data_IF_184209745415
#
_entry.id   IF_184209745415
#
_cell.length_a   1.000
_cell.length_b   1.000
_cell.length_c   1.000
_cell.angle_alpha   90.00
_cell.angle_beta   90.00
_cell.angle_gamma   90.00
#
_symmetry.space_group_name_H-M   'P 1'
#
loop_
_entity.id
_entity.type
_entity.pdbx_description
1 polymer ?
#
# COMPACT_ATOMS: atom_id res chain seq x y z
N UNK A 1 -10.95 18.07 17.37
CA UNK A 1 -10.22 17.68 18.01
C UNK A 1 -9.06 17.46 16.92
N UNK A 2 -8.05 18.09 16.77
CA UNK A 2 -6.95 17.81 15.69
C UNK A 2 -6.09 16.45 16.42
N UNK A 3 -6.61 15.11 15.50
CA UNK A 3 -6.05 13.88 15.90
C UNK A 3 -4.51 13.93 16.11
N UNK A 4 -3.29 13.00 16.22
CA UNK A 4 -2.31 12.84 16.25
C UNK A 4 -1.79 12.97 14.63
N UNK A 5 -1.08 13.87 14.19
CA UNK A 5 -0.55 13.67 12.79
C UNK A 5 0.81 12.68 12.03
N UNK A 6 0.99 12.78 11.05
CA UNK A 6 2.58 12.07 10.61
C UNK A 6 3.90 13.37 11.02
N UNK A 7 3.07 14.46 11.63
CA UNK A 7 4.74 15.72 11.64
C UNK A 7 4.50 15.26 13.12
N UNK A 8 3.61 15.05 13.99
CA UNK A 8 3.88 14.70 15.22
C UNK A 8 4.35 13.60 15.72
N UNK A 9 3.99 12.31 14.67
CA UNK A 9 4.02 10.77 15.34
C UNK A 9 5.73 10.63 15.02
N UNK A 10 6.13 11.44 13.72
CA UNK A 10 7.69 10.74 13.06
C UNK A 10 7.55 9.83 12.25
N UNK A 11 8.16 9.47 10.92
CA UNK A 11 8.42 8.73 10.37
C UNK A 11 8.86 7.20 10.56
N UNK A 12 9.36 6.98 11.32
CA UNK A 12 9.95 5.74 11.41
C UNK A 12 8.47 5.23 12.51
N UNK A 13 8.26 6.23 13.51
CA UNK A 13 6.95 5.36 13.68
C UNK A 13 5.46 5.21 12.87
N UNK A 14 5.27 5.87 12.17
CA UNK A 14 4.72 5.74 10.77
C UNK A 14 5.08 4.02 10.36
N UNK A 15 6.09 4.02 9.95
CA UNK A 15 6.67 2.70 9.51
C UNK A 15 6.27 1.88 10.13
N UNK A 16 6.70 1.94 11.34
CA UNK A 16 6.42 0.78 12.39
C UNK A 16 4.96 -0.06 12.19
N UNK A 17 4.38 1.17 12.28
CA UNK A 17 2.45 1.66 12.24
C UNK A 17 2.30 0.62 11.22
N UNK A 18 2.78 0.98 9.82
CA UNK A 18 2.18 0.35 8.29
C UNK A 18 2.51 -1.23 8.79
N UNK A 19 3.87 -1.58 8.66
CA UNK A 19 4.71 -3.20 9.23
C UNK A 19 3.45 -3.71 10.33
N UNK A 20 3.02 -3.41 11.53
CA UNK A 20 2.25 -3.73 12.55
C UNK A 20 0.92 -3.94 11.61
N UNK A 21 0.28 -3.16 11.56
CA UNK A 21 -0.74 -3.75 10.29
C UNK A 21 -0.56 -4.76 9.08
N UNK A 22 0.28 -4.86 8.67
CA UNK A 22 0.82 -5.90 7.22
C UNK A 22 0.62 -7.20 7.83
N UNK A 23 -0.28 -8.22 7.23
CA UNK A 23 -0.39 -9.68 6.95
C UNK A 23 1.08 -10.03 6.35
N UNK A 24 0.91 -11.85 6.57
CA UNK A 24 1.33 -12.78 6.18
C UNK A 24 0.85 -13.47 4.42
N UNK A 25 1.60 -12.89 3.25
CA UNK A 25 1.25 -13.97 2.18
C UNK A 25 1.38 -15.26 2.15
N UNK A 26 0.80 -16.34 1.53
CA UNK A 26 1.60 -17.61 0.61
C UNK A 26 2.79 -16.99 -0.18
N UNK A 27 4.11 -17.64 -0.09
CA UNK A 27 4.82 -17.15 -1.16
C UNK A 27 5.76 -16.14 -0.82
N UNK A 28 5.25 -15.46 0.97
CA UNK A 28 6.33 -14.18 1.37
C UNK A 28 7.28 -14.80 2.24
N UNK A 29 8.46 -15.75 1.69
CA UNK A 29 9.19 -16.08 2.73
C UNK A 29 9.90 -15.23 3.88
N UNK A 30 9.93 -14.02 3.48
CA UNK A 30 10.77 -12.38 3.69
C UNK A 30 9.60 -11.95 3.69
N UNK A 31 9.04 -11.16 4.53
CA UNK A 31 8.03 -9.90 4.42
C UNK A 31 8.15 -8.69 5.24
N UNK A 32 7.10 -7.95 5.44
CA UNK A 32 7.78 -6.21 6.01
C UNK A 32 8.59 -6.50 7.36
N UNK A 33 9.05 -5.65 7.33
CA UNK A 33 10.42 -5.59 8.52
C UNK A 33 11.94 -5.81 8.39
N UNK A 34 12.03 -6.20 7.35
CA UNK A 34 13.23 -6.79 7.12
C UNK A 34 13.97 -5.92 6.05
N UNK A 35 15.00 -5.74 5.43
CA UNK A 35 15.56 -4.57 4.10
C UNK A 35 14.77 -4.78 3.20
N UNK A 36 14.22 -6.06 2.75
CA UNK A 36 13.77 -6.45 1.23
C UNK A 36 12.62 -7.71 1.55
N UNK A 37 11.58 -7.49 0.86
CA UNK A 37 10.72 -8.71 1.00
C UNK A 37 11.12 -9.65 -0.02
N UNK A 38 10.86 -11.12 0.10
CA UNK A 38 11.33 -12.36 -0.42
C UNK A 38 10.01 -12.76 -1.29
N UNK A 39 10.06 -13.06 -2.88
CA UNK A 39 8.67 -13.45 -3.05
C UNK A 39 9.05 -15.26 -3.46
N UNK A 40 8.58 -16.25 -3.26
CA UNK A 40 8.87 -17.53 -4.03
C UNK A 40 7.58 -17.09 -5.01
N UNK A 41 7.90 -17.59 -6.25
CA UNK A 41 7.21 -17.42 -7.69
C UNK A 41 7.16 -19.09 -8.05
N UNK A 42 6.47 -19.64 -8.25
CA UNK A 42 6.14 -21.14 -8.57
C UNK A 42 6.97 -21.60 -9.62
N UNK A 43 7.45 -20.72 -10.73
CA UNK A 43 8.09 -21.06 -12.00
C UNK A 43 9.17 -20.03 -12.15
N UNK A 44 9.25 -19.40 -11.40
CA UNK A 44 10.63 -18.13 -11.28
C UNK A 44 10.03 -16.75 -12.19
N UNK A 45 8.53 -16.70 -12.94
CA UNK A 45 8.12 -15.54 -13.66
C UNK A 45 7.76 -14.49 -13.14
N UNK A 46 7.41 -13.85 -12.74
CA UNK A 46 7.07 -12.41 -12.17
C UNK A 46 6.14 -11.61 -13.24
N UNK A 47 4.89 -11.31 -12.98
CA UNK A 47 3.99 -10.02 -13.45
C UNK A 47 4.20 -8.98 -12.42
N UNK A 48 4.58 -8.27 -13.42
CA UNK A 48 4.31 -6.55 -12.51
C UNK A 48 3.85 -5.27 -13.09
N UNK A 49 3.27 -4.50 -12.15
CA UNK A 49 2.58 -3.33 -12.82
C UNK A 49 2.64 -2.58 -11.78
N UNK A 50 2.52 -1.08 -12.17
CA UNK A 50 2.67 -0.25 -11.08
C UNK A 50 1.98 1.31 -11.43
N UNK A 51 0.92 1.69 -10.76
CA UNK A 51 0.54 2.79 -10.85
C UNK A 51 0.72 3.96 -9.73
N UNK A 52 0.49 5.15 -9.89
CA UNK A 52 0.36 6.61 -8.69
C UNK A 52 -0.69 7.02 -8.74
N UNK A 53 -1.45 7.16 -7.34
CA UNK A 53 -2.41 8.01 -7.72
C UNK A 53 -2.03 9.03 -6.82
N UNK A 54 -2.04 10.54 -7.13
CA UNK A 54 -1.70 12.23 -6.82
C UNK A 54 -3.21 12.37 -6.42
N UNK A 55 -3.18 13.20 -4.81
CA UNK A 55 -4.15 14.04 -4.15
C UNK A 55 -4.04 15.16 -5.51
N UNK A 56 -5.98 15.76 -5.62
CA UNK A 56 -5.72 16.45 -6.61
C UNK A 56 -6.21 16.40 -7.87
N UNK A 57 -5.60 15.21 -8.72
CA UNK A 57 -5.58 14.31 -9.59
C UNK A 57 -6.36 13.36 -9.78
N UNK A 58 -5.99 12.54 -9.13
CA UNK A 58 -6.47 11.07 -9.17
C UNK A 58 -7.68 11.02 -8.09
N UNK A 59 -7.78 11.38 -7.06
CA UNK A 59 -8.58 11.49 -5.97
C UNK A 59 -8.91 12.81 -5.19
N UNK A 60 -9.74 13.03 -4.33
CA UNK A 60 -9.47 14.12 -3.61
C UNK A 60 -10.02 13.72 -1.94
N UNK A 61 -9.56 14.73 -0.87
CA UNK A 61 -9.83 14.06 0.57
C UNK A 61 -11.55 14.70 0.96
N UNK A 62 -11.67 16.07 -0.03
CA UNK A 62 -12.99 16.11 0.26
C UNK A 62 -14.46 15.62 -0.31
N UNK A 63 -14.14 14.50 -0.50
CA UNK A 63 -15.21 13.75 -1.48
C UNK A 63 -14.89 12.32 -1.17
N UNK A 64 -13.56 11.84 -1.19
CA UNK A 64 -13.38 9.98 -1.10
C UNK A 64 -12.79 10.27 0.07
N UNK A 65 -13.51 9.06 0.98
CA UNK A 65 -13.04 8.23 2.18
C UNK A 65 -12.16 7.77 2.14
N UNK A 66 -11.19 7.85 2.81
CA UNK A 66 -9.26 7.28 3.09
C UNK A 66 -9.14 5.76 2.64
N UNK A 67 -10.48 4.97 3.61
CA UNK A 67 -10.42 3.45 3.05
C UNK A 67 -10.75 3.09 1.62
N UNK A 68 -11.94 3.77 0.71
CA UNK A 68 -12.33 4.32 -0.27
C UNK A 68 -10.85 4.31 -1.17
N UNK A 69 -9.99 5.15 -1.13
CA UNK A 69 -8.95 5.25 -1.57
C UNK A 69 -7.58 3.96 -1.51
N UNK A 70 -7.96 3.55 -0.30
CA UNK A 70 -6.83 2.20 -0.09
C UNK A 70 -7.41 1.19 -1.22
N UNK A 71 -8.27 0.98 -1.03
CA UNK A 71 -9.04 -0.09 -1.81
C UNK A 71 -9.00 -0.11 -3.37
N UNK A 72 -9.30 0.87 -3.94
CA UNK A 72 -9.13 1.50 -5.12
C UNK A 72 -7.36 1.35 -5.46
N UNK A 73 -6.60 1.92 -4.99
CA UNK A 73 -5.22 1.94 -5.19
C UNK A 73 -4.49 0.36 -5.20
N UNK A 74 -5.06 -0.74 -4.49
CA UNK A 74 -4.76 -2.18 -4.30
C UNK A 74 -5.71 -2.44 -5.74
N UNK A 75 -6.57 -2.67 -5.75
CA UNK A 75 -7.67 -3.01 -6.62
C UNK A 75 -7.14 -2.84 -8.04
N UNK A 76 -7.01 -1.53 -8.50
CA UNK A 76 -6.63 -1.23 -9.95
C UNK A 76 -4.89 -1.83 -10.09
N UNK A 77 -4.13 -1.88 -9.42
CA UNK A 77 -2.46 -2.44 -9.65
C UNK A 77 -2.83 -3.93 -9.71
N UNK A 78 -3.99 -5.29 -8.69
CA UNK A 78 -4.15 -6.23 -8.66
C UNK A 78 -4.86 -6.52 -9.78
N UNK A 79 -6.04 -5.85 -10.51
CA UNK A 79 -6.08 -6.02 -11.44
C UNK A 79 -5.73 -5.97 -12.83
N UNK A 80 -4.52 -5.36 -13.15
CA UNK A 80 -3.95 -5.15 -14.27
C UNK A 80 -3.06 -6.60 -14.02
N UNK A 81 -2.67 -7.22 -12.90
CA UNK A 81 -1.75 -8.71 -12.54
C UNK A 81 -3.30 -9.88 -13.07
N UNK A 82 -4.22 -9.72 -12.76
CA UNK A 82 -5.15 -10.27 -13.13
C UNK A 82 -5.50 -10.60 -14.84
N UNK A 83 -5.59 -9.34 -15.27
CA UNK A 83 -5.63 -9.14 -16.57
C UNK A 83 -4.76 -9.79 -17.51
N UNK A 84 -3.20 -10.02 -17.00
CA UNK A 84 -2.28 -10.58 -17.62
C UNK A 84 -2.41 -12.05 -17.45
N UNK A 85 -3.50 -12.98 -17.19
CA UNK A 85 -3.94 -14.24 -16.56
C UNK A 85 -2.95 -14.36 -15.56
N UNK A 86 -2.28 -13.91 -14.80
CA UNK A 86 -1.29 -13.98 -13.48
C UNK A 86 -1.69 -14.09 -12.11
N UNK A 87 -1.44 -15.06 -11.40
CA UNK A 87 -2.22 -14.73 -9.71
C UNK A 87 -1.39 -13.21 -9.05
N UNK A 88 -2.64 -12.67 -8.27
CA UNK A 88 -2.20 -11.75 -7.81
C UNK A 88 -1.19 -12.14 -6.02
N UNK A 89 0.19 -12.09 -5.99
CA UNK A 89 0.96 -12.29 -4.71
C UNK A 89 1.42 -11.07 -3.92
N UNK A 90 1.59 -10.00 -4.31
CA UNK A 90 1.96 -9.28 -3.40
C UNK A 90 2.11 -7.82 -4.12
N UNK A 91 1.85 -6.76 -2.97
CA UNK A 91 1.77 -5.15 -3.23
C UNK A 91 3.13 -4.62 -1.95
N UNK A 92 3.88 -3.18 -3.26
CA UNK A 92 4.84 -2.81 -2.31
C UNK A 92 4.16 -1.41 -2.72
N UNK A 93 4.21 -0.47 -1.42
CA UNK A 93 3.59 0.72 -1.45
C UNK A 93 5.10 1.99 -1.43
N UNK A 94 4.71 2.98 -1.72
CA UNK A 94 5.39 4.49 -2.00
C UNK A 94 4.71 5.33 -1.27
N UNK A 95 4.87 5.86 -0.46
CA UNK A 95 3.84 6.71 0.32
C UNK A 95 4.56 8.51 0.65
N UNK A 96 3.97 9.58 -0.68
CA UNK A 96 4.65 10.45 0.26
C UNK A 96 3.46 11.34 0.87
N UNK A 97 3.75 11.76 2.26
CA UNK A 97 2.63 12.57 2.78
C UNK A 97 2.99 14.03 3.65
N UNK A 98 1.91 14.89 3.42
CA UNK A 98 1.94 16.05 4.18
C UNK A 98 2.34 15.30 5.17
N UNK A 99 3.24 16.30 6.22
CA UNK A 99 3.18 16.24 7.76
C UNK A 99 1.94 16.51 8.82
N UNK A 100 1.08 17.24 8.19
CA UNK A 100 -0.24 17.60 8.51
C UNK A 100 -1.15 16.27 8.31
N UNK A 101 -1.08 15.48 7.73
CA UNK A 101 -2.00 14.02 7.60
C UNK A 101 -2.41 13.38 8.78
N UNK A 102 -3.56 13.49 9.17
CA UNK A 102 -3.94 12.62 10.44
C UNK A 102 -3.52 11.12 9.89
N UNK A 103 -2.85 10.45 11.28
CA UNK A 103 -3.02 9.07 11.74
C UNK A 103 -4.28 8.21 11.00
N UNK A 104 -5.50 8.60 11.46
CA UNK A 104 -6.55 8.16 11.43
C UNK A 104 -6.93 8.25 9.83
N UNK A 105 -6.18 8.89 9.09
CA UNK A 105 -6.15 8.93 7.76
C UNK A 105 -5.07 7.99 7.15
N UNK A 106 -4.38 7.46 7.52
CA UNK A 106 -3.50 6.76 7.08
C UNK A 106 -3.95 4.88 7.81
N UNK A 107 -4.65 4.77 8.82
CA UNK A 107 -5.06 4.24 9.02
C UNK A 107 -6.57 3.38 8.45
N UNK A 108 -7.13 4.26 8.22
CA UNK A 108 -8.26 4.39 7.44
C UNK A 108 -7.58 3.58 5.80
N UNK A 109 -7.02 4.26 5.12
CA UNK A 109 -6.12 4.27 3.79
C UNK A 109 -5.48 2.35 3.85
N UNK A 110 -4.74 2.11 4.79
CA UNK A 110 -4.16 1.20 4.93
C UNK A 110 -5.60 -0.07 4.99
N UNK A 111 -6.16 0.41 6.06
CA UNK A 111 -7.35 -0.86 6.22
C UNK A 111 -8.42 -1.55 4.77
N UNK A 112 -8.31 -0.02 4.04
CA UNK A 112 -9.05 -0.39 2.93
C UNK A 112 -8.04 -1.35 2.17
N UNK A 113 -6.85 -0.67 1.66
CA UNK A 113 -5.86 -1.15 1.02
C UNK A 113 -5.64 -2.75 1.44
N UNK A 114 -5.25 -3.15 2.66
CA UNK A 114 -4.92 -4.60 3.02
C UNK A 114 -6.36 -5.31 2.92
N UNK A 115 -7.62 -4.89 3.04
CA UNK A 115 -8.86 -5.90 2.43
C UNK A 115 -8.88 -6.05 1.85
N UNK A 116 -8.42 -5.38 0.36
CA UNK A 116 -8.15 -5.49 -0.91
C UNK A 116 -7.41 -6.34 -1.60
N UNK A 117 -6.25 -6.02 -0.56
CA UNK A 117 -4.76 -6.98 -1.09
C UNK A 117 -5.38 -8.82 -0.41
N UNK A 118 -6.58 -8.76 0.30
CA UNK A 118 -6.54 -9.86 1.21
C UNK A 118 -7.82 -10.47 0.01
N UNK A 119 -8.55 -9.86 -0.45
CA UNK A 119 -9.77 -10.81 -1.34
C UNK A 119 -8.89 -11.01 -2.66
N UNK A 120 -7.71 -9.95 -2.92
CA UNK A 120 -7.46 -10.72 -4.39
C UNK A 120 -6.04 -11.81 -3.57
N UNK A 121 -5.57 -12.08 -3.02
CA UNK A 121 -4.73 -13.29 -2.48
C UNK A 121 -3.50 -12.82 -1.78
N UNK A 122 -3.48 -11.64 -1.97
CA UNK A 122 -2.02 -10.78 -2.33
C UNK A 122 -1.51 -10.12 -0.38
N UNK A 123 -0.65 -9.82 -0.37
CA UNK A 123 -0.65 -8.97 0.95
C UNK A 123 0.36 -7.64 0.50
N UNK A 124 -0.02 -6.96 1.54
CA UNK A 124 1.33 -5.76 1.37
C UNK A 124 2.81 -6.50 2.41
N UNK A 125 3.86 -5.96 1.68
CA UNK A 125 5.04 -6.85 1.91
C UNK A 125 5.92 -5.93 1.84
N UNK A 126 5.64 -4.50 1.71
CA UNK A 126 6.89 -3.62 1.79
C UNK A 126 6.66 -1.80 1.04
N UNK A 127 7.34 -1.32 1.41
CA UNK A 127 7.19 -0.31 0.69
C UNK A 127 7.85 0.92 1.60
N UNK A 128 7.63 2.71 1.34
CA UNK A 128 8.93 3.55 1.39
C UNK A 128 7.65 4.60 2.01
N UNK A 129 8.52 5.52 2.72
CA UNK A 129 7.15 6.43 3.33
C UNK A 129 8.37 7.78 3.50
N UNK A 130 8.30 8.69 3.13
CA UNK A 130 8.70 10.13 2.96
C UNK A 130 7.30 11.17 2.81
N UNK A 131 8.19 12.38 3.59
CA UNK A 131 7.63 13.25 3.72
C UNK A 131 7.61 14.15 2.07
N UNK A 132 5.96 14.72 2.21
CA UNK A 132 6.15 15.18 0.90
C UNK A 132 4.70 16.39 0.59
N UNK A 133 4.60 17.31 -0.30
CA UNK A 133 3.91 18.54 -0.43
C UNK A 133 1.95 17.73 -0.53
N UNK A 134 1.53 16.76 -1.09
CA UNK A 134 0.44 16.57 -1.49
C UNK A 134 0.73 14.56 -1.36
N UNK A 135 -0.44 14.29 -0.65
CA UNK A 135 -0.69 12.54 -0.98
C UNK A 135 -0.39 12.13 -2.03
N UNK A 136 1.31 11.40 -2.24
CA UNK A 136 1.05 10.61 -3.25
C UNK A 136 0.91 8.93 -2.86
N UNK A 137 0.53 8.42 -3.28
CA UNK A 137 0.54 6.84 -3.37
C UNK A 137 1.25 6.42 -4.64
N UNK A 138 2.31 5.91 -4.94
CA UNK A 138 2.98 4.63 -5.45
C UNK A 138 2.35 3.19 -4.96
N UNK A 139 1.81 2.44 -5.71
CA UNK A 139 1.10 0.79 -5.73
C UNK A 139 2.21 0.11 -6.56
N UNK A 140 2.70 -0.85 -6.47
CA UNK A 140 3.77 -1.54 -7.08
C UNK A 140 2.80 -3.01 -6.81
N UNK A 141 2.07 -4.03 -8.04
CA UNK A 141 1.63 -5.46 -7.62
C UNK A 141 2.74 -6.29 -8.10
N UNK A 142 2.56 -7.70 -7.79
CA UNK A 142 3.00 -8.67 -8.40
C UNK A 142 2.30 -9.89 -8.60
N UNK A 143 3.13 -10.80 -9.26
CA UNK A 143 1.85 -12.00 -9.57
C UNK A 143 2.91 -13.02 -10.13
N UNK A 144 2.38 -13.91 -10.02
CA UNK A 144 3.20 -15.27 -10.67
C UNK A 144 1.83 -16.15 -11.86
#
# INVERSE_FOLDING_TARGET
>A
MTGTTVGDLGEIAVVDRIIAATGQAPGVPVGPGDDAAVLACADGRVVVTTDMLVEGRHFRRDWSEPHDIGHKAAAENLADIAAMGATPTALVIALALPPTTPIAWVDAFLAGLLEESARAGAALVGGDLVRGDAITIGVTALGD
#
